data_IF_868902550154
#
_entry.id   IF_868902550154
#
_cell.length_a   1.000
_cell.length_b   1.000
_cell.length_c   1.000
_cell.angle_alpha   90.00
_cell.angle_beta   90.00
_cell.angle_gamma   90.00
#
_symmetry.space_group_name_H-M   'P 1'
#
loop_
_entity.id
_entity.type
_entity.pdbx_description
1 polymer ?
#
# COMPACT_ATOMS: atom_id res chain seq x y z
N UNK A 1 -9.99 20.40 -6.07
CA UNK A 1 -8.85 20.89 -6.34
C UNK A 1 -8.57 21.98 -7.31
N UNK A 2 -8.65 23.39 -7.39
CA UNK A 2 -8.51 24.25 -7.97
C UNK A 2 -7.30 23.38 -9.25
N UNK A 3 -7.71 24.53 -10.38
CA UNK A 3 -7.25 24.51 -12.17
C UNK A 3 -6.02 24.57 -11.81
N UNK A 4 -5.28 25.75 -10.82
CA UNK A 4 -4.00 26.68 -10.81
C UNK A 4 -3.21 25.40 -9.79
N UNK A 5 -3.61 24.50 -8.89
CA UNK A 5 -3.08 23.44 -7.74
C UNK A 5 -2.97 22.32 -8.78
N UNK A 6 -3.67 22.07 -9.74
CA UNK A 6 -2.95 20.88 -10.92
C UNK A 6 -2.05 21.92 -11.84
N UNK A 7 -2.03 22.57 -12.37
CA UNK A 7 -1.07 23.23 -13.52
C UNK A 7 0.30 23.24 -12.42
N UNK A 8 -0.17 23.52 -10.88
CA UNK A 8 1.19 23.52 -10.24
C UNK A 8 2.17 22.02 -10.10
N UNK A 9 0.90 21.65 -10.07
CA UNK A 9 0.98 19.84 -9.52
C UNK A 9 1.70 18.98 -10.90
N UNK A 10 1.03 19.37 -12.19
CA UNK A 10 1.67 19.32 -13.36
C UNK A 10 3.42 19.70 -13.49
N UNK A 11 3.61 21.31 -13.76
CA UNK A 11 4.98 21.45 -13.66
C UNK A 11 5.81 20.88 -12.79
N UNK A 12 5.43 20.11 -11.36
CA UNK A 12 6.07 19.38 -10.32
C UNK A 12 6.53 18.61 -10.79
N UNK A 13 5.71 17.59 -11.61
CA UNK A 13 6.04 16.06 -12.42
C UNK A 13 6.44 16.12 -13.63
N UNK A 14 6.51 17.87 -14.33
CA UNK A 14 7.95 17.63 -15.54
C UNK A 14 8.96 17.64 -14.78
N UNK A 15 9.32 18.38 -13.90
CA UNK A 15 10.53 18.54 -12.89
C UNK A 15 10.87 17.15 -12.40
N UNK A 16 10.07 16.47 -11.47
CA UNK A 16 10.15 15.26 -10.84
C UNK A 16 10.28 14.22 -12.05
N UNK A 17 9.83 14.38 -13.09
CA UNK A 17 10.51 13.04 -14.31
C UNK A 17 11.76 13.59 -14.76
N UNK A 18 12.47 14.37 -14.98
CA UNK A 18 13.54 14.96 -15.32
C UNK A 18 14.82 14.40 -14.65
N UNK A 19 14.02 14.70 -12.80
CA UNK A 19 14.95 14.33 -11.97
C UNK A 19 14.99 12.79 -11.88
N UNK A 20 13.75 12.22 -11.99
CA UNK A 20 13.51 10.67 -11.88
C UNK A 20 14.15 9.85 -13.02
N UNK A 21 14.64 10.49 -14.28
CA UNK A 21 15.35 10.10 -15.44
C UNK A 21 16.88 10.02 -14.75
N UNK A 22 17.42 10.97 -14.01
CA UNK A 22 18.88 11.01 -13.70
C UNK A 22 18.93 10.18 -12.50
N UNK A 23 18.31 9.97 -11.96
CA UNK A 23 18.19 9.57 -10.22
C UNK A 23 17.84 7.73 -10.91
N UNK A 24 17.60 7.25 -12.20
CA UNK A 24 16.95 6.56 -12.56
C UNK A 24 18.49 5.37 -13.59
N UNK A 25 18.72 6.30 -14.31
CA UNK A 25 19.87 5.94 -15.10
C UNK A 25 20.97 6.07 -14.46
N UNK A 26 21.44 6.67 -13.31
CA UNK A 26 22.49 6.31 -11.92
C UNK A 26 21.77 5.14 -11.34
N UNK A 27 21.26 5.25 -11.27
CA UNK A 27 20.90 3.47 -10.22
C UNK A 27 20.78 2.57 -10.91
N UNK A 28 20.53 2.56 -12.27
CA UNK A 28 21.13 1.55 -13.06
C UNK A 28 21.99 1.15 -13.91
N UNK A 29 22.48 2.68 -14.08
CA UNK A 29 24.12 2.31 -14.84
C UNK A 29 25.22 1.37 -14.70
N UNK A 30 25.27 1.22 -13.12
CA UNK A 30 25.91 -0.07 -12.44
C UNK A 30 25.71 -1.58 -12.37
N UNK A 31 24.44 -1.80 -12.98
CA UNK A 31 24.56 -3.33 -13.15
C UNK A 31 24.56 -3.93 -14.19
N UNK A 32 25.28 -5.11 -14.76
CA UNK A 32 25.37 -5.62 -15.74
C UNK A 32 23.69 -6.18 -16.13
N UNK A 33 23.53 -6.77 -17.10
CA UNK A 33 22.38 -7.64 -17.80
C UNK A 33 22.42 -9.05 -16.97
N UNK A 34 21.19 -9.25 -16.47
CA UNK A 34 21.01 -10.73 -15.55
C UNK A 34 21.30 -11.75 -16.84
N UNK A 35 22.56 -12.70 -16.80
CA UNK A 35 22.69 -13.73 -17.74
C UNK A 35 21.34 -14.67 -17.16
N UNK A 36 20.77 -14.61 -18.66
CA UNK A 36 18.79 -15.24 -18.59
C UNK A 36 18.85 -16.85 -18.91
N UNK A 37 20.01 -17.70 -17.14
CA UNK A 37 19.65 -19.02 -17.25
C UNK A 37 20.30 -18.93 -15.81
N UNK A 38 19.41 -18.21 -14.99
CA UNK A 38 18.79 -18.81 -13.36
C UNK A 38 17.80 -19.33 -13.31
N UNK A 39 17.47 -20.33 -13.98
CA UNK A 39 16.53 -21.57 -13.09
C UNK A 39 16.02 -21.11 -11.93
N UNK A 40 14.72 -20.27 -11.81
CA UNK A 40 13.87 -19.79 -10.99
C UNK A 40 13.84 -21.33 -9.71
N UNK A 41 14.55 -21.33 -8.80
CA UNK A 41 13.97 -22.92 -7.88
C UNK A 41 12.87 -22.75 -7.21
N UNK A 42 11.86 -23.36 -7.37
CA UNK A 42 10.21 -23.14 -6.65
C UNK A 42 10.72 -22.97 -5.31
N UNK A 43 10.57 -21.93 -4.33
CA UNK A 43 10.46 -22.01 -3.34
C UNK A 43 11.43 -20.89 -2.39
N UNK A 44 11.82 -20.07 -3.11
CA UNK A 44 12.89 -19.10 -2.24
C UNK A 44 11.91 -18.31 -2.16
N UNK A 45 12.21 -18.32 -0.77
CA UNK A 45 11.50 -17.47 0.52
C UNK A 45 10.94 -16.12 0.06
N UNK A 46 9.94 -15.52 -0.32
CA UNK A 46 10.05 -14.53 0.10
C UNK A 46 11.12 -13.55 1.04
N UNK A 47 11.53 -12.65 0.89
CA UNK A 47 12.42 -12.15 1.95
C UNK A 47 11.83 -11.50 2.88
N UNK A 48 12.14 -11.35 3.91
CA UNK A 48 10.91 -10.76 5.08
C UNK A 48 11.97 -9.17 5.58
N UNK A 49 11.11 -8.18 6.09
CA UNK A 49 11.13 -7.01 6.66
C UNK A 49 11.19 -6.21 7.81
N UNK A 50 11.84 -5.75 8.25
CA UNK A 50 11.12 -5.39 9.65
C UNK A 50 10.02 -3.86 9.95
N UNK A 51 9.15 -3.84 9.95
CA UNK A 51 8.38 -2.64 9.54
C UNK A 51 7.70 -2.08 11.23
N UNK A 52 8.69 -1.37 11.82
CA UNK A 52 8.90 -0.82 13.01
C UNK A 52 8.38 -2.03 14.16
N UNK A 53 9.44 -2.89 14.31
CA UNK A 53 9.35 -4.08 15.17
C UNK A 53 8.48 -4.87 14.56
N UNK A 54 7.79 -5.42 13.43
CA UNK A 54 6.87 -6.23 13.39
C UNK A 54 7.83 -6.98 11.62
N UNK A 55 8.11 -8.35 12.20
CA UNK A 55 8.74 -9.06 11.10
C UNK A 55 7.36 -9.19 9.96
N UNK A 56 7.31 -9.02 8.56
CA UNK A 56 7.02 -9.13 7.80
C UNK A 56 7.38 -9.52 6.25
N UNK A 57 6.38 -10.17 5.44
CA UNK A 57 6.94 -10.69 4.25
C UNK A 57 7.56 -9.25 3.36
N UNK A 58 8.19 -9.04 2.15
CA UNK A 58 8.83 -8.04 1.96
C UNK A 58 8.01 -7.28 0.97
N UNK A 59 6.67 -8.27 0.88
CA UNK A 59 5.21 -7.41 -0.37
C UNK A 59 4.27 -7.87 0.56
N UNK A 60 3.49 -7.19 1.01
CA UNK A 60 1.84 -7.30 1.39
C UNK A 60 0.88 -7.99 0.48
N UNK A 61 -0.30 -8.15 0.98
CA UNK A 61 -1.44 -7.73 -0.26
C UNK A 61 -2.73 -6.74 0.51
N UNK A 62 -2.99 -5.99 -0.36
CA UNK A 62 -3.51 -5.19 -0.74
C UNK A 62 -5.40 -5.14 -0.88
N UNK A 63 -6.15 -5.61 -0.04
CA UNK A 63 -7.39 -6.14 -0.24
C UNK A 63 -8.55 -5.29 -0.56
N UNK A 64 -8.36 -3.83 -1.15
CA UNK A 64 -8.97 -3.25 -1.44
C UNK A 64 -9.38 -3.31 -2.91
N UNK A 65 -9.19 -3.83 -3.59
CA UNK A 65 -9.84 -4.45 -5.05
C UNK A 65 -10.46 -5.56 -5.61
N UNK A 66 -10.79 -6.17 -4.48
CA UNK A 66 -11.49 -7.23 -4.22
C UNK A 66 -12.92 -6.91 -4.15
N UNK A 67 -13.23 -5.89 -3.33
CA UNK A 67 -15.00 -5.49 -3.08
C UNK A 67 -15.00 -4.48 -4.25
N UNK A 68 -14.36 -4.48 -5.20
CA UNK A 68 -15.16 -3.62 -6.27
C UNK A 68 -14.68 -2.50 -6.36
N UNK A 69 -13.29 -1.97 -6.06
CA UNK A 69 -13.29 -0.39 -5.53
C UNK A 69 -12.63 -0.05 -7.55
N UNK A 70 -12.83 -1.06 -7.96
CA UNK A 70 -12.06 -0.31 -9.45
C UNK A 70 -13.23 -0.94 -10.59
N UNK A 71 -14.65 -1.27 -10.09
CA UNK A 71 -15.91 -1.35 -10.57
C UNK A 71 -16.17 -2.55 -10.96
N UNK A 72 -15.21 -3.99 -10.63
CA UNK A 72 -15.93 -5.41 -10.68
C UNK A 72 -16.72 -5.71 -10.05
N UNK A 73 -17.21 -6.37 -9.88
CA UNK A 73 -17.94 -7.45 -9.05
C UNK A 73 -17.45 -9.02 -9.03
N UNK A 74 -17.05 -9.00 -7.87
CA UNK A 74 -15.89 -10.13 -7.56
C UNK A 74 -16.72 -11.24 -6.76
N UNK A 75 -16.39 -13.05 -7.14
CA UNK A 75 -17.07 -13.96 -5.89
C UNK A 75 -16.42 -14.30 -5.01
N UNK A 76 -17.12 -14.15 -3.79
CA UNK A 76 -16.19 -14.49 -2.70
C UNK A 76 -15.23 -15.59 -2.54
N UNK A 77 -15.71 -16.67 -2.92
CA UNK A 77 -15.17 -17.98 -3.05
C UNK A 77 -13.17 -17.20 -3.60
N UNK A 78 -13.66 -17.00 -4.91
CA UNK A 78 -12.39 -17.02 -5.53
C UNK A 78 -11.48 -15.66 -4.71
N UNK A 79 -12.33 -14.61 -4.05
CA UNK A 79 -11.49 -13.83 -3.38
C UNK A 79 -10.47 -14.39 -2.24
N UNK A 80 -11.68 -14.78 -1.54
CA UNK A 80 -10.60 -16.22 -0.37
C UNK A 80 -9.62 -16.66 -0.81
N UNK A 81 -9.81 -17.65 -2.15
CA UNK A 81 -9.01 -18.52 -2.84
C UNK A 81 -7.53 -17.67 -3.06
N UNK A 82 -7.57 -16.57 -3.36
CA UNK A 82 -6.58 -15.70 -3.71
C UNK A 82 -6.30 -14.74 -2.85
N UNK A 83 -6.28 -14.82 -1.29
CA UNK A 83 -5.98 -14.32 -0.42
C UNK A 83 -4.84 -15.58 0.09
N UNK A 84 -5.81 -17.03 0.11
CA UNK A 84 -5.09 -18.10 0.11
C UNK A 84 -4.07 -18.67 -0.47
N UNK A 85 -3.93 -18.12 -1.87
CA UNK A 85 -2.62 -18.65 -2.84
C UNK A 85 -1.42 -17.11 -2.38
N UNK A 86 -2.07 -16.41 -2.21
CA UNK A 86 -0.72 -15.08 -1.44
C UNK A 86 -0.52 -15.86 -0.26
N UNK A 87 -1.27 -16.08 0.62
CA UNK A 87 -0.48 -16.82 1.85
C UNK A 87 0.35 -17.79 1.22
N UNK A 88 0.26 -18.95 0.54
CA UNK A 88 0.93 -19.94 0.00
C UNK A 88 2.49 -19.85 -0.59
N UNK A 89 2.42 -18.44 -0.72
CA UNK A 89 3.23 -17.98 -1.80
C UNK A 89 4.41 -17.19 -0.80
N UNK A 90 4.16 -17.07 0.52
CA UNK A 90 4.80 -16.73 1.38
C UNK A 90 4.48 -15.00 1.60
N UNK A 91 3.35 -14.86 1.45
CA UNK A 91 2.88 -13.40 1.90
C UNK A 91 2.55 -13.51 3.62
N UNK A 92 2.53 -12.56 4.28
CA UNK A 92 2.40 -12.68 5.75
C UNK A 92 1.35 -11.03 6.10
N UNK A 93 1.00 -10.38 5.14
CA UNK A 93 1.01 -8.73 5.49
C UNK A 93 -0.30 -8.94 4.57
N UNK A 94 -1.25 -8.89 5.49
CA UNK A 94 -2.77 -8.87 4.32
C UNK A 94 -3.20 -7.44 5.00
N UNK A 95 -3.39 -6.29 3.99
CA UNK A 95 -4.39 -5.29 4.53
C UNK A 95 -5.47 -4.76 3.97
N UNK A 96 -6.27 -4.60 5.20
CA UNK A 96 -7.93 -4.14 4.35
C UNK A 96 -8.06 -2.54 5.51
N UNK A 97 -9.30 -2.28 5.70
CA UNK A 97 -10.09 -1.68 6.37
C UNK A 97 -11.54 -1.99 6.35
N UNK A 98 -12.45 -1.31 7.45
CA UNK A 98 -13.72 -1.18 7.61
C UNK A 98 -14.48 -0.41 6.93
N UNK A 99 -14.11 0.35 6.06
CA UNK A 99 -14.73 1.12 4.90
C UNK A 99 -14.57 0.30 3.66
N UNK A 100 -13.73 -1.00 3.88
CA UNK A 100 -13.85 -1.43 2.51
C UNK A 100 -14.64 -2.10 2.06
N UNK A 101 -15.98 -2.25 1.44
CA UNK A 101 -16.93 -2.84 0.69
C UNK A 101 -17.88 -2.84 1.47
N UNK A 102 -18.56 -1.77 2.69
CA UNK A 102 -18.10 -1.34 3.78
C UNK A 102 -18.03 -2.78 4.53
N UNK A 103 -17.31 -3.23 5.73
CA UNK A 103 -17.14 -4.14 5.95
C UNK A 103 -16.72 -5.59 5.68
N UNK A 104 -17.36 -5.64 3.93
CA UNK A 104 -16.91 -6.87 3.58
C UNK A 104 -15.77 -7.40 3.28
N UNK A 105 -14.88 -6.28 3.37
CA UNK A 105 -12.98 -6.68 3.17
C UNK A 105 -12.93 -7.48 4.46
N UNK A 106 -13.02 -6.83 5.04
CA UNK A 106 -12.70 -7.52 6.46
C UNK A 106 -12.99 -8.88 7.04
N UNK A 107 -14.34 -9.11 6.38
CA UNK A 107 -15.21 -10.64 6.60
C UNK A 107 -14.13 -11.41 5.84
N UNK A 108 -13.54 -11.29 4.75
CA UNK A 108 -13.44 -12.02 3.54
C UNK A 108 -12.01 -12.81 3.84
N UNK A 109 -11.12 -11.39 4.29
CA UNK A 109 -9.87 -11.70 4.88
C UNK A 109 -9.83 -12.06 6.23
N UNK A 110 -10.77 -12.32 7.51
CA UNK A 110 -11.10 -13.17 7.95
C UNK A 110 -11.39 -14.43 8.19
N UNK A 111 -12.09 -15.21 7.02
CA UNK A 111 -12.35 -16.35 6.52
C UNK A 111 -11.36 -16.83 5.78
N UNK A 112 -10.63 -15.96 4.96
CA UNK A 112 -9.45 -16.89 4.50
C UNK A 112 -8.40 -17.05 5.12
N UNK A 113 -8.00 -15.85 6.35
CA UNK A 113 -6.70 -16.72 6.97
C UNK A 113 -7.02 -17.64 8.29
N UNK A 114 -8.31 -17.84 8.55
CA UNK A 114 -8.69 -17.99 9.57
C UNK A 114 -7.86 -19.66 10.35
N UNK A 115 -7.16 -20.45 9.28
CA UNK A 115 -6.87 -21.10 9.24
C UNK A 115 -5.39 -21.69 9.66
N UNK A 116 -4.15 -20.22 9.68
CA UNK A 116 -3.57 -19.62 9.50
C UNK A 116 -3.57 -18.58 10.15
N UNK A 117 -4.53 -18.17 10.96
CA UNK A 117 -4.32 -16.64 11.85
C UNK A 117 -3.07 -16.20 12.61
N UNK A 118 -2.25 -17.09 13.26
CA UNK A 118 -1.10 -16.85 14.47
C UNK A 118 0.14 -16.87 12.65
N UNK A 119 -0.02 -17.08 11.69
CA UNK A 119 1.19 -17.36 11.46
C UNK A 119 1.25 -16.22 10.01
N UNK A 120 0.11 -15.10 10.37
CA UNK A 120 -0.19 -13.99 9.36
C UNK A 120 0.05 -12.26 10.09
N UNK A 121 0.24 -11.48 9.68
CA UNK A 121 -0.18 -10.08 10.35
C UNK A 121 -1.50 -9.37 9.34
N UNK A 122 -2.74 -8.93 9.99
CA UNK A 122 -3.43 -8.27 9.51
C UNK A 122 -3.06 -6.88 9.70
N UNK A 123 -3.56 -5.73 9.45
CA UNK A 123 -3.48 -4.62 9.15
C UNK A 123 -5.17 -4.38 8.86
N UNK A 124 -5.58 -3.04 9.64
CA UNK A 124 -6.83 -2.65 9.12
C UNK A 124 -6.88 -1.58 9.72
N UNK A 125 -8.09 -0.31 9.09
CA UNK A 125 -7.94 0.62 9.73
C UNK A 125 -9.56 1.33 10.28
N UNK A 126 -9.26 2.53 10.90
CA UNK A 126 -10.48 2.80 11.57
C UNK A 126 -10.29 4.35 11.05
N UNK A 127 -11.84 5.17 11.38
CA UNK A 127 -11.76 6.73 11.51
C UNK A 127 -13.00 7.22 10.48
N UNK A 128 -13.85 6.42 9.28
CA UNK A 128 -14.35 6.91 9.15
C UNK A 128 -16.10 6.42 9.47
N UNK A 129 -16.72 7.03 9.26
CA UNK A 129 -17.97 6.46 9.91
C UNK A 129 -18.66 5.78 8.71
N UNK A 130 -19.60 4.70 9.29
CA UNK A 130 -20.36 3.90 8.39
C UNK A 130 -22.08 4.13 8.38
N UNK A 131 -23.02 4.25 7.94
CA UNK A 131 -24.34 4.43 7.90
C UNK A 131 -24.84 3.69 6.98
N UNK A 132 -25.40 2.98 7.07
CA UNK A 132 -27.01 2.39 5.61
C UNK A 132 -25.59 1.74 4.89
N UNK A 133 -24.49 1.09 5.07
CA UNK A 133 -23.71 0.52 4.24
C UNK A 133 -22.94 1.38 3.67
N UNK A 134 -22.15 2.57 3.60
CA UNK A 134 -21.83 3.71 3.18
C UNK A 134 -20.89 4.19 3.80
N UNK A 135 -19.60 4.82 3.41
CA UNK A 135 -18.77 5.39 4.15
C UNK A 135 -19.13 6.68 4.88
N UNK A 136 -19.47 7.54 6.00
CA UNK A 136 -19.49 9.18 5.81
C UNK A 136 -18.36 9.71 6.59
N UNK A 137 -18.54 10.85 7.22
CA UNK A 137 -17.33 11.76 7.32
C UNK A 137 -16.86 10.96 8.39
N UNK A 138 -15.32 11.77 8.09
CA UNK A 138 -14.35 11.50 9.19
C UNK A 138 -14.75 11.42 10.73
N UNK A 139 -14.48 9.95 11.14
CA UNK A 139 -14.85 10.22 13.31
C UNK A 139 -14.14 9.01 13.27
N UNK A 140 -12.86 9.97 14.40
CA UNK A 140 -12.33 9.42 15.33
C UNK A 140 -12.11 9.85 16.45
N UNK A 141 -13.55 9.91 17.13
CA UNK A 141 -14.13 10.20 18.54
C UNK A 141 -13.70 8.59 19.44
N UNK A 142 -13.72 8.95 20.23
CA UNK A 142 -12.98 7.94 21.89
C UNK A 142 -14.06 6.38 21.06
N UNK A 143 -15.03 7.01 21.41
CA UNK A 143 -16.24 6.32 21.72
C UNK A 143 -16.14 5.23 20.27
N UNK A 144 -16.46 5.91 19.52
CA UNK A 144 -16.48 5.55 17.37
C UNK A 144 -15.12 4.28 17.49
N UNK A 145 -13.85 4.92 17.76
CA UNK A 145 -12.71 3.89 17.37
C UNK A 145 -13.02 2.74 18.02
N UNK A 146 -12.88 2.88 19.61
CA UNK A 146 -13.58 1.61 20.19
C UNK A 146 -14.62 0.45 20.05
N UNK A 147 -15.53 1.10 19.17
CA UNK A 147 -16.69 0.29 18.28
C UNK A 147 -16.31 -0.04 17.36
N UNK A 148 -15.34 0.60 16.60
CA UNK A 148 -15.01 0.20 14.96
C UNK A 148 -13.89 -0.83 15.16
N UNK A 149 -12.76 -1.02 16.43
CA UNK A 149 -12.06 -2.04 16.68
C UNK A 149 -12.94 -3.39 16.93
N UNK A 150 -13.75 -3.32 18.14
CA UNK A 150 -14.95 -4.23 18.25
C UNK A 150 -15.00 -4.91 17.24
N UNK A 151 -16.27 -4.26 16.38
CA UNK A 151 -16.55 -4.81 14.74
C UNK A 151 -15.57 -5.07 14.03
N UNK A 152 -14.31 -4.86 13.79
CA UNK A 152 -13.29 -5.24 13.13
C UNK A 152 -12.69 -6.75 13.55
N UNK A 153 -12.57 -6.98 15.31
CA UNK A 153 -12.35 -7.99 15.58
C UNK A 153 -13.28 -8.96 15.27
N UNK A 154 -14.67 -8.99 14.90
CA UNK A 154 -15.57 -9.62 15.22
C UNK A 154 -15.66 -10.56 13.86
N UNK A 155 -15.56 -9.56 12.56
CA UNK A 155 -15.42 -9.60 10.98
C UNK A 155 -13.81 -10.27 10.96
N UNK A 156 -13.08 -10.21 11.15
CA UNK A 156 -11.98 -10.94 11.33
C UNK A 156 -11.81 -12.23 11.59
N UNK A 157 -12.77 -12.50 12.69
CA UNK A 157 -12.79 -13.80 13.59
C UNK A 157 -11.50 -13.70 14.06
N UNK A 158 -10.78 -12.91 15.26
CA UNK A 158 -9.55 -13.10 15.91
C UNK A 158 -9.56 -11.53 16.63
N UNK A 159 -8.98 -12.32 17.90
CA UNK A 159 -8.83 -11.62 19.54
C UNK A 159 -8.12 -10.43 19.23
N UNK A 160 -7.22 -10.16 18.13
CA UNK A 160 -6.43 -9.19 17.91
C UNK A 160 -6.03 -8.43 16.94
N UNK A 161 -5.95 -7.25 16.65
CA UNK A 161 -5.18 -6.91 15.37
C UNK A 161 -4.14 -6.54 15.76
N UNK A 162 -2.97 -6.98 14.56
CA UNK A 162 -1.89 -6.91 14.04
C UNK A 162 -1.10 -5.70 14.14
N UNK A 163 -1.90 -4.80 13.24
CA UNK A 163 -1.23 -3.25 12.99
C UNK A 163 -2.98 -2.89 12.64
N UNK A 164 -2.93 -1.62 13.82
CA UNK A 164 -4.30 -0.80 13.38
C UNK A 164 -4.15 0.48 12.54
N UNK A 165 -4.91 1.31 11.70
CA UNK A 165 -4.34 2.27 11.71
C UNK A 165 -5.57 3.56 11.88
N UNK A 166 -5.10 4.27 12.02
CA UNK A 166 -6.07 5.72 11.87
C UNK A 166 -6.32 6.34 9.93
N UNK A 167 -7.41 5.54 9.70
CA UNK A 167 -7.56 5.78 8.08
C UNK A 167 -7.11 6.91 7.19
N UNK A 168 -7.45 8.12 8.34
CA UNK A 168 -7.48 9.67 7.82
C UNK A 168 -7.20 10.38 9.37
N UNK A 169 -6.56 11.18 9.48
CA UNK A 169 -6.37 12.41 10.46
C UNK A 169 -7.61 13.13 10.48
N UNK A 170 -8.24 12.95 11.72
CA UNK A 170 -9.49 13.80 11.67
C UNK A 170 -9.10 15.31 12.36
N UNK A 171 -9.40 16.25 11.89
CA UNK A 171 -9.12 17.16 12.69
C UNK A 171 -9.91 17.74 13.30
N UNK A 172 -10.93 17.08 13.35
CA UNK A 172 -11.98 17.75 15.03
C UNK A 172 -11.81 17.09 16.29
N UNK A 173 -10.77 15.92 16.14
CA UNK A 173 -10.50 15.16 17.13
C UNK A 173 -9.05 15.49 17.34
N UNK A 174 -8.20 15.85 19.06
CA UNK A 174 -6.71 15.95 19.37
C UNK A 174 -6.10 14.25 18.63
N UNK A 175 -4.90 14.82 18.19
CA UNK A 175 -4.19 13.41 17.75
C UNK A 175 -3.71 12.44 19.18
N UNK A 176 -3.48 13.33 20.08
CA UNK A 176 -3.42 13.00 21.35
C UNK A 176 -4.24 12.41 22.24
N UNK A 177 -6.01 12.37 21.45
CA UNK A 177 -6.91 11.78 22.25
C UNK A 177 -6.84 10.30 21.65
N UNK A 178 -6.68 10.39 20.01
CA UNK A 178 -6.59 9.24 19.06
C UNK A 178 -5.77 8.30 20.13
N UNK A 179 -4.48 9.01 20.00
CA UNK A 179 -3.17 7.64 20.31
C UNK A 179 -3.84 7.33 21.81
N UNK A 180 -4.41 8.10 22.69
CA UNK A 180 -4.60 7.76 24.10
C UNK A 180 -5.52 6.55 23.60
N UNK A 181 -6.29 6.50 23.54
CA UNK A 181 -7.33 5.40 23.25
C UNK A 181 -6.83 4.35 22.49
N UNK A 182 -6.22 4.40 21.57
CA UNK A 182 -5.37 3.21 20.68
C UNK A 182 -4.33 2.46 21.95
N UNK A 183 -3.70 3.26 22.41
CA UNK A 183 -3.07 2.85 23.72
C UNK A 183 -3.67 2.34 24.62
N UNK A 184 -4.73 2.39 25.10
CA UNK A 184 -5.84 1.99 25.98
C UNK A 184 -6.08 0.69 25.46
N UNK A 185 -6.60 0.31 24.08
CA UNK A 185 -6.65 -0.85 23.14
C UNK A 185 -5.44 -1.97 23.26
N UNK A 186 -4.05 -1.14 23.10
CA UNK A 186 -3.29 -2.20 22.76
C UNK A 186 -2.79 -2.34 24.41
N UNK A 187 -2.88 -2.40 25.69
CA UNK A 187 -2.90 -2.08 26.93
C UNK A 187 -4.16 -3.75 27.37
N UNK A 188 -4.90 -3.57 26.43
CA UNK A 188 -6.43 -4.75 26.42
C UNK A 188 -5.47 -5.56 25.45
N UNK A 189 -4.40 -5.80 24.81
CA UNK A 189 -4.34 -7.08 23.96
C UNK A 189 -5.04 -6.62 22.91
N UNK A 190 -6.25 -5.79 22.70
CA UNK A 190 -6.88 -5.78 21.33
C UNK A 190 -6.37 -5.28 20.41
N UNK A 191 -5.02 -4.59 20.06
CA UNK A 191 -4.34 -3.93 19.04
C UNK A 191 -2.89 -4.23 19.33
N UNK A 192 -1.80 -5.05 18.54
CA UNK A 192 -0.32 -5.06 19.17
C UNK A 192 0.26 -3.95 18.70
N UNK A 193 -0.12 -3.82 17.28
CA UNK A 193 0.91 -2.52 16.65
C UNK A 193 -0.22 -1.15 15.93
N UNK A 194 0.39 -0.29 15.82
CA UNK A 194 -0.35 1.02 15.14
C UNK A 194 0.37 1.77 14.48
N UNK A 195 -0.63 2.33 13.46
CA UNK A 195 0.34 3.35 12.63
C UNK A 195 -1.18 4.42 12.48
N UNK A 196 -0.62 5.73 11.47
CA UNK A 196 -1.37 6.10 10.66
C UNK A 196 -1.14 6.31 9.14
N UNK A 197 -2.59 6.94 7.96
CA UNK A 197 -2.50 6.79 6.89
C UNK A 197 -2.34 8.19 6.60
N UNK A 198 -2.30 8.37 5.31
CA UNK A 198 -2.11 10.18 4.81
C UNK A 198 -1.54 11.02 5.84
N UNK A 199 -0.66 10.89 6.88
CA UNK A 199 -0.59 11.73 8.26
C UNK A 199 0.61 12.64 7.64
N UNK A 200 0.84 13.77 8.34
CA UNK A 200 1.81 14.70 8.21
C UNK A 200 3.00 14.36 9.35
N UNK A 201 3.88 15.05 8.80
CA UNK A 201 5.07 14.61 9.90
C UNK A 201 4.45 15.43 11.39
N UNK A 202 3.94 16.43 11.26
CA UNK A 202 3.62 17.21 12.77
C UNK A 202 2.93 16.12 13.48
N UNK A 203 1.60 15.56 12.45
CA UNK A 203 0.76 14.48 13.03
C UNK A 203 1.54 13.18 13.31
N UNK A 204 2.44 12.76 12.64
CA UNK A 204 3.38 11.58 13.23
C UNK A 204 3.88 12.13 14.35
N UNK A 205 4.55 12.52 14.70
CA UNK A 205 4.85 13.20 16.40
C UNK A 205 4.29 13.22 17.06
N UNK A 206 3.25 14.27 17.30
CA UNK A 206 2.48 14.31 18.06
C UNK A 206 1.72 12.32 18.18
N UNK A 207 1.10 11.94 17.52
CA UNK A 207 0.91 10.54 17.81
C UNK A 207 1.89 9.36 18.45
N UNK A 208 3.08 10.01 17.89
CA UNK A 208 4.00 9.09 18.42
C UNK A 208 4.71 9.80 19.86
N UNK A 209 4.30 10.17 20.22
CA UNK A 209 5.01 11.13 21.63
C UNK A 209 4.44 10.54 22.94
N UNK A 210 2.68 10.00 22.49
CA UNK A 210 1.63 9.60 23.41
C UNK A 210 1.55 8.18 23.51
N UNK A 211 1.80 7.13 22.15
CA UNK A 211 1.96 6.12 21.93
C UNK A 211 2.47 5.92 20.76
N UNK A 212 3.82 4.92 20.25
CA UNK A 212 4.85 4.79 19.72
C UNK A 212 3.83 4.19 18.21
N UNK A 213 4.03 4.65 17.56
CA UNK A 213 3.75 4.05 16.04
C UNK A 213 4.81 3.38 15.59
N UNK A 214 4.37 2.44 14.84
CA UNK A 214 5.15 0.95 13.99
C UNK A 214 5.24 1.38 12.58
N UNK A 215 4.08 2.04 12.29
CA UNK A 215 3.76 2.31 10.74
C UNK A 215 3.10 3.48 10.18
N UNK A 216 3.72 4.04 9.16
CA UNK A 216 2.91 4.99 8.20
C UNK A 216 2.67 4.18 7.21
N UNK A 217 1.14 4.96 6.76
CA UNK A 217 0.31 3.68 5.32
C UNK A 217 0.01 5.22 4.60
N UNK A 218 1.09 5.46 3.26
CA UNK A 218 0.61 6.47 2.51
C UNK A 218 0.77 6.16 0.58
N UNK A 219 0.42 6.96 0.19
CA UNK A 219 0.74 6.25 -1.17
C UNK A 219 1.82 6.87 -1.91
N UNK A 220 2.61 5.86 -2.42
CA UNK A 220 3.91 6.17 -2.62
C UNK A 220 3.99 4.79 -4.41
N UNK A 221 4.88 5.86 -5.33
CA UNK A 221 4.81 4.88 -6.53
C UNK A 221 6.17 5.92 -7.00
N UNK A 222 6.91 5.35 -8.28
CA UNK A 222 7.61 6.24 -9.33
C UNK A 222 6.88 7.25 -9.36
N UNK A 223 5.78 6.82 -9.88
CA UNK A 223 5.03 8.78 -10.58
C UNK A 223 4.46 9.33 -9.04
N UNK A 224 4.71 8.57 -7.91
CA UNK A 224 4.35 10.10 -6.59
C UNK A 224 4.95 9.51 -5.49
N UNK A 225 6.39 11.15 -5.52
CA UNK A 225 7.68 10.33 -4.70
C UNK A 225 7.23 11.02 -3.31
N UNK A 226 6.61 11.89 -3.10
CA UNK A 226 6.28 13.20 -2.18
C UNK A 226 6.25 12.73 -0.92
N UNK A 227 5.98 11.17 -0.53
CA UNK A 227 6.62 11.14 0.72
C UNK A 227 7.89 10.74 1.31
N UNK A 228 9.10 10.55 0.40
CA UNK A 228 10.55 10.88 0.50
C UNK A 228 11.13 12.50 1.26
N UNK A 229 10.20 13.78 0.57
CA UNK A 229 10.33 15.05 0.52
C UNK A 229 9.44 15.26 2.05
N UNK A 230 8.59 15.19 2.73
CA UNK A 230 7.55 15.15 3.70
C UNK A 230 7.84 14.36 4.97
N UNK A 231 8.12 12.72 4.94
CA UNK A 231 8.06 12.19 6.17
C UNK A 231 9.28 11.11 6.75
N UNK A 232 9.70 10.89 5.10
CA UNK A 232 10.47 9.55 5.12
C UNK A 232 11.96 10.30 6.52
N UNK A 233 12.26 11.29 6.30
CA UNK A 233 12.90 11.84 7.55
C UNK A 233 12.46 11.64 9.01
N UNK A 234 11.49 11.97 9.30
CA UNK A 234 10.40 11.75 10.43
C UNK A 234 10.57 10.60 10.90
N UNK A 235 9.88 9.39 9.43
CA UNK A 235 10.02 8.04 10.13
C UNK A 235 12.06 7.26 10.12
N UNK A 236 12.72 8.00 9.62
CA UNK A 236 13.85 7.14 9.67
C UNK A 236 14.28 7.89 11.40
N UNK A 237 14.21 9.14 11.71
CA UNK A 237 14.60 9.35 13.08
C UNK A 237 13.59 8.69 14.28
N UNK A 238 12.40 8.25 14.16
CA UNK A 238 11.03 8.13 15.25
C UNK A 238 11.67 6.03 14.49
N UNK A 239 12.05 5.70 14.07
CA UNK A 239 12.18 3.80 13.60
C UNK A 239 10.99 3.31 13.06
N UNK A 240 10.15 4.29 12.92
CA UNK A 240 8.55 4.03 11.77
C UNK A 240 8.98 3.16 10.04
N UNK A 241 8.29 2.14 10.31
CA UNK A 241 8.09 1.76 8.87
C UNK A 241 7.25 2.22 7.96
N UNK A 242 7.04 1.97 7.01
CA UNK A 242 6.48 2.51 5.72
C UNK A 242 5.42 1.59 5.03
N UNK A 243 4.42 1.55 4.88
CA UNK A 243 3.76 0.85 4.22
C UNK A 243 3.23 1.39 2.43
N UNK A 244 3.95 1.69 1.96
CA UNK A 244 3.17 1.98 0.45
C UNK A 244 1.79 1.44 -0.31
N UNK A 245 0.95 2.40 -0.34
CA UNK A 245 -0.18 1.46 -1.25
C UNK A 245 -0.50 2.16 -2.65
N UNK A 246 -1.29 1.79 -3.74
CA UNK A 246 -1.40 1.87 -4.66
C UNK A 246 0.41 1.60 -5.65
N UNK A 247 1.20 1.05 -5.43
CA UNK A 247 2.55 0.69 -5.91
C UNK A 247 2.98 1.17 -7.07
N UNK A 248 1.86 -0.11 -7.95
CA UNK A 248 1.34 -0.16 -8.92
C UNK A 248 0.95 1.22 -10.20
N UNK A 249 0.48 2.16 -9.42
CA UNK A 249 -0.26 3.41 -9.74
C UNK A 249 -1.47 3.23 -10.28
N UNK A 250 -2.20 2.16 -9.63
CA UNK A 250 -3.68 2.05 -10.09
C UNK A 250 -3.50 1.07 -11.37
N UNK A 251 -2.45 0.41 -11.82
CA UNK A 251 -2.51 -0.61 -12.64
C UNK A 251 -1.76 0.52 -14.17
N UNK A 252 -1.32 1.74 -13.60
CA UNK A 252 -0.76 2.52 -14.63
C UNK A 252 1.00 2.19 -15.15
N UNK A 253 1.54 2.10 -14.07
CA UNK A 253 2.71 1.71 -13.96
C UNK A 253 3.08 0.40 -14.62
N UNK A 254 2.14 -0.76 -14.85
CA UNK A 254 1.92 -2.26 -15.61
C UNK A 254 1.97 -2.03 -16.99
N UNK A 255 1.90 -1.25 -18.07
CA UNK A 255 1.62 -0.99 -18.89
C UNK A 255 0.18 -1.38 -19.86
N UNK A 256 -0.61 -1.34 -18.96
CA UNK A 256 -1.65 -1.92 -19.62
C UNK A 256 -2.62 -0.97 -19.91
N UNK A 257 -2.98 0.20 -19.34
CA UNK A 257 -3.58 1.38 -19.28
C UNK A 257 -2.58 2.41 -20.34
N UNK A 258 -3.04 3.01 -21.48
CA UNK A 258 -2.65 3.69 -22.33
C UNK A 258 -3.10 4.91 -22.68
N UNK A 259 -3.19 5.78 -23.68
CA UNK A 259 -3.70 7.07 -23.76
C UNK A 259 -5.25 7.14 -24.49
N UNK A 260 -5.16 5.77 -24.78
CA UNK A 260 -6.80 5.57 -25.36
C UNK A 260 -7.60 4.59 -24.42
N UNK A 261 -7.29 4.61 -23.33
CA UNK A 261 -7.89 4.05 -21.87
C UNK A 261 -9.08 4.44 -21.39
N UNK A 262 -10.30 4.03 -21.50
CA UNK A 262 -11.15 4.84 -21.04
C UNK A 262 -11.84 3.77 -19.52
N UNK A 263 -12.28 5.08 -18.35
CA UNK A 263 -13.00 4.08 -17.24
C UNK A 263 -14.20 4.74 -17.39
N UNK A 264 -15.35 3.56 -16.79
CA UNK A 264 -16.52 3.70 -16.61
C UNK A 264 -16.79 4.10 -15.32
N UNK A 265 -18.06 4.80 -15.31
CA UNK A 265 -18.73 4.74 -13.47
C UNK A 265 -18.80 3.80 -12.92
N UNK A 266 -18.44 3.95 -11.28
CA UNK A 266 -18.12 2.78 -10.33
C UNK A 266 -16.74 2.25 -10.38
N UNK A 267 -15.56 2.37 -11.37
CA UNK A 267 -14.44 2.55 -11.43
C UNK A 267 -13.73 3.94 -10.79
N UNK A 268 -12.97 3.56 -9.93
CA UNK A 268 -12.94 4.78 -9.27
C UNK A 268 -11.42 5.73 -9.91
N UNK A 269 -10.88 5.32 -10.62
CA UNK A 269 -10.18 5.60 -11.64
C UNK A 269 -11.15 6.74 -12.54
N UNK A 270 -12.45 6.56 -13.22
CA UNK A 270 -12.98 7.43 -13.57
C UNK A 270 -13.27 9.18 -13.06
N UNK A 271 -12.93 9.13 -11.80
CA UNK A 271 -13.15 10.89 -11.30
C UNK A 271 -11.58 11.00 -10.70
N UNK A 272 -10.44 10.31 -11.08
CA UNK A 272 -9.13 10.71 -10.76
C UNK A 272 -8.54 11.96 -11.81
N UNK A 273 -7.92 12.80 -11.80
CA UNK A 273 -7.37 13.83 -12.84
C UNK A 273 -6.32 13.06 -13.48
N UNK A 274 -5.36 12.40 -12.73
CA UNK A 274 -4.45 11.71 -13.32
C UNK A 274 -4.67 10.74 -14.66
N UNK A 275 -5.83 10.21 -14.48
CA UNK A 275 -6.76 9.11 -15.49
C UNK A 275 -7.54 10.14 -16.87
N UNK A 276 -7.78 10.92 -16.64
CA UNK A 276 -8.36 11.37 -17.73
C UNK A 276 -7.60 11.70 -18.99
N UNK A 277 -8.24 11.66 -20.19
CA UNK A 277 -7.50 11.39 -21.69
C UNK A 277 -6.08 12.33 -21.62
N UNK A 278 -6.18 13.75 -21.88
CA UNK A 278 -5.44 14.49 -21.39
C UNK A 278 -3.63 14.21 -20.35
N UNK A 279 -3.90 14.17 -19.41
CA UNK A 279 -3.25 13.22 -18.24
C UNK A 279 -2.68 11.92 -18.79
N UNK A 280 -3.66 11.01 -19.26
CA UNK A 280 -3.05 9.99 -19.49
C UNK A 280 -1.77 10.11 -20.79
N UNK A 281 -2.11 10.80 -21.78
CA UNK A 281 -1.55 11.17 -22.62
C UNK A 281 -0.14 11.89 -22.29
N UNK A 282 -0.33 13.13 -21.39
CA UNK A 282 1.05 13.37 -20.97
C UNK A 282 1.79 12.41 -19.92
N UNK A 283 1.14 11.63 -19.14
CA UNK A 283 1.66 10.67 -18.42
C UNK A 283 2.67 9.52 -18.88
N UNK A 284 2.22 9.28 -20.63
CA UNK A 284 2.53 8.09 -21.04
C UNK A 284 4.48 7.69 -21.26
N UNK A 285 5.20 9.10 -21.23
CA UNK A 285 6.54 8.78 -21.76
C UNK A 285 7.19 8.21 -20.13
N UNK A 286 6.54 8.25 -19.05
CA UNK A 286 7.04 7.37 -17.86
C UNK A 286 6.37 6.04 -18.05
N UNK A 287 5.47 5.56 -18.46
CA UNK A 287 4.97 4.10 -18.71
C UNK A 287 5.95 3.35 -19.93
N UNK A 288 6.60 4.69 -20.84
CA UNK A 288 7.69 3.49 -21.64
C UNK A 288 8.88 3.38 -21.01
N UNK A 289 9.40 4.21 -20.36
CA UNK A 289 10.77 4.29 -19.50
C UNK A 289 10.59 3.33 -18.59
N UNK A 290 9.34 2.79 -17.27
CA UNK A 290 9.14 1.63 -17.07
C UNK A 290 9.20 0.73 -17.67
N UNK A 291 8.30 0.20 -18.71
CA UNK A 291 9.06 -0.90 -19.87
C UNK A 291 9.91 -0.75 -20.57
N UNK A 292 11.22 -0.18 -20.48
CA UNK A 292 12.05 -0.21 -21.24
C UNK A 292 13.01 -0.62 -20.25
N UNK A 293 13.10 -0.17 -19.05
CA UNK A 293 13.95 -0.59 -18.02
C UNK A 293 13.63 -1.66 -17.51
N UNK A 294 12.43 -2.55 -17.25
CA UNK A 294 12.18 -3.65 -16.90
C UNK A 294 12.43 -4.50 -18.09
N UNK A 295 12.40 -4.16 -19.31
CA UNK A 295 13.24 -4.71 -20.29
C UNK A 295 14.12 -5.37 -20.26
N UNK A 296 15.40 -4.08 -20.23
CA UNK A 296 16.20 -4.38 -19.79
C UNK A 296 17.10 -5.00 -17.92
N UNK A 297 16.11 -5.22 -17.37
CA UNK A 297 16.21 -6.46 -16.49
C UNK A 297 15.48 -7.53 -16.55
N UNK A 298 15.41 -8.05 -17.35
CA UNK A 298 13.85 -9.32 -17.78
C UNK A 298 13.02 -9.09 -17.11
N UNK A 299 12.51 -8.40 -16.53
CA UNK A 299 11.31 -8.33 -15.48
C UNK A 299 10.21 -7.59 -16.30
N UNK A 300 9.03 -7.98 -15.33
CA UNK A 300 8.22 -7.28 -16.00
C UNK A 300 7.56 -5.72 -15.27
N UNK A 301 7.34 -4.99 -16.06
CA UNK A 301 6.99 -3.37 -15.69
C UNK A 301 5.97 -3.53 -14.20
N UNK A 302 5.60 -4.05 -14.00
CA UNK A 302 5.25 -4.22 -12.48
C UNK A 302 5.78 -4.44 -11.21
N UNK A 303 7.10 -5.67 -12.03
CA UNK A 303 7.89 -6.41 -11.33
C UNK A 303 8.91 -5.08 -10.78
N UNK A 304 8.97 -4.24 -12.13
CA UNK A 304 10.28 -3.72 -11.91
C UNK A 304 9.95 -2.25 -11.08
N UNK A 305 8.40 -1.59 -11.12
CA UNK A 305 7.88 -0.72 -10.17
C UNK A 305 7.90 -1.09 -9.00
N UNK A 306 7.96 -2.32 -8.37
CA UNK A 306 7.70 -2.58 -7.15
C UNK A 306 9.30 -3.15 -6.69
N UNK A 307 10.04 -3.14 -7.82
CA UNK A 307 11.78 -3.69 -7.50
C UNK A 307 12.47 -2.64 -6.86
N UNK A 308 12.16 -1.52 -7.34
CA UNK A 308 12.89 0.18 -7.26
C UNK A 308 11.78 0.74 -5.99
N UNK A 309 10.75 0.17 -5.59
CA UNK A 309 10.30 0.78 -4.32
C UNK A 309 11.04 -0.18 -3.13
N UNK A 310 11.35 -1.11 -3.20
CA UNK A 310 11.76 -1.99 -2.56
C UNK A 310 13.68 -1.40 -2.42
N UNK A 311 14.28 -1.36 -2.96
CA UNK A 311 15.37 -0.65 -3.28
C UNK A 311 15.75 0.85 -2.41
N UNK A 312 14.36 1.30 -2.07
CA UNK A 312 14.92 2.23 -1.80
C UNK A 312 15.05 2.99 -0.32
N UNK A 313 13.99 1.74 0.81
CA UNK A 313 14.93 1.90 2.43
C UNK A 313 14.50 0.50 2.46
N UNK A 314 15.02 -0.32 3.33
CA UNK A 314 14.67 -1.34 4.11
C UNK A 314 13.56 -1.84 5.02
N UNK A 315 12.80 -0.61 5.34
CA UNK A 315 11.48 -0.48 6.14
C UNK A 315 10.17 -0.01 5.20
N UNK A 316 10.48 -0.19 3.74
CA UNK A 316 9.65 -0.30 3.00
C UNK A 316 8.70 -1.47 2.96
N UNK A 317 7.46 -1.36 3.09
CA UNK A 317 6.45 -2.81 2.13
C UNK A 317 5.37 -2.35 1.96
N UNK A 318 5.79 -2.83 0.53
CA UNK A 318 4.25 -2.32 -0.53
C UNK A 318 3.57 -3.09 -0.57
N UNK A 319 2.05 -2.97 -0.79
CA UNK A 319 0.80 -3.70 -0.93
C UNK A 319 0.37 -3.66 -1.59
N UNK A 320 0.87 -4.17 -2.85
CA UNK A 320 -0.23 -4.24 -4.34
C UNK A 320 -1.05 -5.07 -3.79
N UNK A 321 -2.67 -4.47 -4.98
CA UNK A 321 -3.18 -5.40 -5.03
C UNK A 321 -4.13 -5.61 -5.89
N UNK A 322 -4.56 -7.12 -6.16
CA UNK A 322 -4.95 -7.44 -7.46
C UNK A 322 -6.13 -8.49 -7.05
N UNK A 323 -7.22 -8.58 -8.10
CA UNK A 323 -8.15 -9.75 -8.10
C UNK A 323 -8.32 -10.54 -9.42
N UNK A 324 -7.10 -10.83 -9.59
CA UNK A 324 -6.33 -11.84 -10.77
C UNK A 324 -5.36 -12.88 -9.86
N UNK A 325 -5.10 -14.11 -10.46
CA UNK A 325 -4.06 -14.74 -9.48
C UNK A 325 -3.11 -14.74 -10.20
N UNK A 326 -2.87 -14.20 -11.99
CA UNK A 326 -1.55 -14.15 -12.79
C UNK A 326 -0.78 -12.57 -12.03
N UNK A 327 -1.84 -12.10 -12.25
CA UNK A 327 -1.15 -10.96 -11.14
C UNK A 327 -0.59 -10.93 -10.06
N UNK A 328 -1.09 -11.26 -9.44
CA UNK A 328 -0.57 -11.53 -7.81
C UNK A 328 0.62 -12.33 -7.86
N UNK A 329 0.88 -13.48 -8.64
CA UNK A 329 1.85 -14.21 -9.14
C UNK A 329 3.11 -12.99 -9.38
N UNK A 330 2.91 -12.74 -10.70
CA UNK A 330 4.09 -11.59 -11.42
C UNK A 330 4.73 -10.83 -10.53
N UNK A 331 3.73 -9.72 -10.12
CA UNK A 331 3.92 -9.02 -8.60
C UNK A 331 4.38 -9.88 -7.90
N UNK A 332 4.40 -10.84 -7.05
CA UNK A 332 5.32 -11.45 -5.82
C UNK A 332 6.60 -11.72 -6.21
N UNK A 333 6.72 -11.72 -7.81
CA UNK A 333 7.93 -12.42 -8.32
C UNK A 333 9.28 -11.28 -8.18
N UNK A 334 8.89 -10.23 -8.01
CA UNK A 334 9.52 -8.55 -7.26
C UNK A 334 10.16 -9.42 -6.31
N UNK A 335 10.10 -9.99 -5.16
CA UNK A 335 10.61 -10.07 -3.99
C UNK A 335 11.45 -10.60 -4.28
N UNK A 336 12.25 -11.74 -5.44
CA UNK A 336 13.06 -12.70 -5.81
C UNK A 336 14.24 -11.85 -6.18
N UNK A 337 13.75 -10.19 -6.56
CA UNK A 337 14.81 -9.96 -7.50
C UNK A 337 15.29 -9.45 -6.49
N UNK A 338 17.18 -9.29 -6.13
CA UNK A 338 18.15 -8.52 -5.68
C UNK A 338 18.44 -7.03 -6.86
N UNK A 339 18.46 -5.82 -6.14
CA UNK A 339 19.14 -4.80 -6.66
C UNK A 339 20.29 -4.51 -5.87
N UNK A 340 21.44 -4.68 -6.66
CA UNK A 340 22.86 -4.33 -6.43
C UNK A 340 22.53 -3.11 -4.97
N UNK A 341 23.48 -2.57 -3.82
CA UNK A 341 22.82 -1.59 -3.68
C UNK A 341 23.37 -0.52 -4.00
N UNK A 342 22.67 0.60 -3.83
CA UNK A 342 23.22 1.81 -4.36
C UNK A 342 24.59 2.16 -3.67
N UNK A 343 25.57 2.49 -3.89
CA UNK A 343 26.69 2.91 -3.43
C UNK A 343 26.88 4.11 -3.90
N UNK A 344 26.34 4.93 -2.60
CA UNK A 344 26.10 6.63 -1.88
C UNK A 344 27.77 7.20 -2.72
#
# INVERSE_FOLDING_TARGET
>A
MDRRSFLKQASAYALATTWTMTNLEQIFAATPPAKRNETREPGKSMGHRNLGGMEVSAIGLGCLPMVGYYGGKYDKKEMIALIRRAYDKGVTLFDTAEVYGPYTSEEWVGEAVAPFRDKVKIETKFGFGVEEGQPTALNSRPDHIRRAVEGSLKRLRTDHIDLLYQHRVDPNVPMEDVAGVVKDLMQEGKVLHWGLSEASARSIRRAHSVCPLSAVQSEYAIWWQEPETKIFSTLQELGIGFVPYCPLGRAFLTGIINENSRFQKGDRRYNLPQFQPEALKHNMPLVYLVEEWAKHKGVTPAQFALIWMLSRKPWIVPIPGTTNPDHLDDFLGAASVRLTPYVS
#
